data_IF_717367853744
#
_entry.id   IF_717367853744
#
_cell.length_a   1.000
_cell.length_b   1.000
_cell.length_c   1.000
_cell.angle_alpha   90.00
_cell.angle_beta   90.00
_cell.angle_gamma   90.00
#
_symmetry.space_group_name_H-M   'P 1'
#
loop_
_entity.id
_entity.type
_entity.pdbx_description
1 polymer ?
#
# COMPACT_ATOMS: atom_id res chain seq x y z
N UNK A 1 -56.77 58.41 -30.68
CA UNK A 1 -55.65 57.71 -30.37
C UNK A 1 -55.49 57.03 -29.06
N UNK A 2 -56.58 55.63 -29.29
CA UNK A 2 -56.62 54.67 -28.73
C UNK A 2 -55.91 53.34 -28.65
N UNK A 3 -54.67 53.37 -28.10
CA UNK A 3 -53.29 52.58 -28.11
C UNK A 3 -54.51 50.87 -27.38
N UNK A 4 -54.99 50.41 -27.84
CA UNK A 4 -55.13 49.08 -27.01
C UNK A 4 -53.92 48.29 -27.01
N UNK A 5 -54.40 47.97 -25.73
CA UNK A 5 -52.78 47.56 -24.53
C UNK A 5 -53.49 46.02 -24.76
N UNK A 6 -53.18 45.27 -25.49
CA UNK A 6 -53.09 43.57 -25.95
C UNK A 6 -52.91 42.74 -24.60
N UNK A 7 -54.21 42.60 -23.49
CA UNK A 7 -53.13 41.75 -22.47
C UNK A 7 -52.83 40.50 -22.99
N UNK A 8 -51.96 39.90 -22.64
CA UNK A 8 -51.32 38.49 -22.61
C UNK A 8 -52.35 37.83 -22.36
N UNK A 9 -52.58 36.67 -23.06
CA UNK A 9 -53.42 35.09 -22.51
C UNK A 9 -53.10 34.65 -21.54
N UNK A 10 -54.02 33.23 -21.03
CA UNK A 10 -53.14 32.47 -19.59
C UNK A 10 -52.05 31.93 -20.63
N UNK A 11 -52.36 31.43 -21.44
CA UNK A 11 -51.09 30.32 -21.70
C UNK A 11 -50.11 31.01 -21.70
N UNK A 12 -49.76 32.41 -22.36
CA UNK A 12 -48.95 33.27 -22.30
C UNK A 12 -47.45 33.31 -21.50
N UNK A 13 -48.65 33.69 -20.06
CA UNK A 13 -48.46 33.65 -18.82
C UNK A 13 -47.72 32.60 -18.03
N UNK A 14 -48.45 31.31 -18.22
CA UNK A 14 -47.99 29.70 -18.06
C UNK A 14 -46.90 29.50 -18.56
N UNK A 15 -46.47 29.80 -19.55
CA UNK A 15 -45.44 29.43 -20.39
C UNK A 15 -44.09 30.11 -20.11
N UNK A 16 -44.59 31.53 -19.77
CA UNK A 16 -43.73 32.60 -19.43
C UNK A 16 -43.25 32.27 -17.87
N UNK A 17 -44.30 31.47 -17.16
CA UNK A 17 -43.80 31.24 -15.48
C UNK A 17 -42.78 29.60 -15.93
N UNK A 18 -43.10 28.93 -16.59
CA UNK A 18 -42.22 27.71 -17.15
C UNK A 18 -40.93 27.92 -17.15
N UNK A 19 -40.41 29.02 -18.46
CA UNK A 19 -39.62 29.43 -18.84
C UNK A 19 -38.71 29.81 -17.52
N UNK A 20 -39.31 30.82 -17.07
CA UNK A 20 -38.74 31.46 -15.24
C UNK A 20 -38.03 30.56 -14.94
N UNK A 21 -38.92 29.72 -14.43
CA UNK A 21 -38.66 28.63 -13.67
C UNK A 21 -37.32 27.59 -14.01
N UNK A 22 -37.10 27.27 -15.46
CA UNK A 22 -36.00 27.03 -16.23
C UNK A 22 -34.87 27.37 -16.06
N UNK A 23 -34.54 28.97 -16.18
CA UNK A 23 -33.68 29.55 -16.26
C UNK A 23 -33.14 29.94 -14.75
N UNK A 24 -33.93 29.95 -14.06
CA UNK A 24 -33.55 30.01 -12.61
C UNK A 24 -33.32 28.91 -11.88
N UNK A 25 -33.61 27.48 -12.52
CA UNK A 25 -32.83 26.43 -12.50
C UNK A 25 -31.12 26.59 -13.11
N UNK A 26 -31.52 26.67 -14.47
CA UNK A 26 -30.32 27.08 -14.76
C UNK A 26 -29.09 27.64 -13.89
N UNK A 27 -29.32 29.07 -13.68
CA UNK A 27 -28.73 30.36 -12.83
C UNK A 27 -28.20 29.30 -11.81
N UNK A 28 -28.92 28.31 -11.03
CA UNK A 28 -28.45 27.98 -9.98
C UNK A 28 -27.56 26.98 -9.97
N UNK A 29 -27.80 26.17 -11.10
CA UNK A 29 -26.73 25.19 -11.40
C UNK A 29 -25.03 26.00 -12.17
N UNK A 30 -25.18 26.82 -13.01
CA UNK A 30 -24.52 27.84 -12.71
C UNK A 30 -23.62 28.67 -11.73
N UNK A 31 -24.48 28.74 -10.68
CA UNK A 31 -23.63 29.55 -9.12
C UNK A 31 -23.00 28.24 -8.47
N UNK A 32 -23.69 27.00 -8.91
CA UNK A 32 -23.14 26.23 -7.57
C UNK A 32 -21.89 25.63 -8.71
N UNK A 33 -21.72 25.71 -9.97
CA UNK A 33 -20.48 25.42 -10.55
C UNK A 33 -19.24 26.18 -10.43
N UNK A 34 -19.88 27.67 -10.58
CA UNK A 34 -18.83 28.60 -10.25
C UNK A 34 -18.14 28.44 -8.55
N UNK A 35 -19.26 28.08 -7.72
CA UNK A 35 -18.83 27.94 -6.36
C UNK A 35 -17.77 26.78 -6.05
N UNK A 36 -18.09 25.46 -7.00
CA UNK A 36 -16.95 24.04 -6.78
C UNK A 36 -15.93 24.69 -7.82
N UNK A 37 -15.55 25.46 -8.73
CA UNK A 37 -14.31 25.80 -9.43
C UNK A 37 -13.38 26.65 -8.59
N UNK A 38 -14.15 27.95 -7.74
CA UNK A 38 -13.49 28.78 -6.48
C UNK A 38 -13.65 27.33 -5.50
N UNK A 39 -13.54 26.64 -4.86
CA UNK A 39 -13.31 25.53 -3.92
C UNK A 39 -12.17 25.12 -4.78
N UNK A 40 -12.04 24.64 -5.83
CA UNK A 40 -10.83 23.72 -6.55
C UNK A 40 -9.80 24.29 -6.52
N UNK A 41 -9.94 25.73 -6.97
CA UNK A 41 -9.30 26.76 -7.19
C UNK A 41 -7.83 27.30 -5.85
N UNK A 42 -9.12 27.32 -4.87
CA UNK A 42 -8.18 27.77 -3.39
C UNK A 42 -7.68 26.67 -2.62
N UNK A 43 -8.30 25.01 -3.58
CA UNK A 43 -7.90 23.60 -2.89
C UNK A 43 -7.73 23.21 -3.87
N UNK A 44 -6.82 22.58 -4.25
CA UNK A 44 -6.15 21.72 -5.58
C UNK A 44 -6.36 20.27 -5.01
N UNK A 45 -6.61 19.79 -3.83
CA UNK A 45 -6.86 18.67 -3.17
C UNK A 45 -7.67 18.38 -3.59
N UNK A 46 -8.97 19.00 -3.33
CA UNK A 46 -10.33 18.66 -3.75
C UNK A 46 -11.17 18.43 -5.50
N UNK A 47 -10.14 18.50 -6.09
CA UNK A 47 -10.03 17.75 -7.21
C UNK A 47 -10.90 16.19 -7.08
N UNK A 48 -11.44 15.98 -8.15
CA UNK A 48 -12.26 14.59 -8.13
C UNK A 48 -11.04 13.29 -8.67
N UNK A 49 -9.90 14.10 -9.41
CA UNK A 49 -8.87 12.90 -9.78
C UNK A 49 -7.55 12.80 -8.48
N UNK A 50 -7.36 13.84 -7.29
CA UNK A 50 -6.62 13.47 -6.50
C UNK A 50 -7.29 12.61 -5.66
N UNK A 51 -9.03 12.62 -5.44
CA UNK A 51 -9.61 11.50 -4.29
C UNK A 51 -8.93 10.10 -5.55
N UNK A 52 -9.41 9.48 -6.74
CA UNK A 52 -8.93 8.74 -7.31
C UNK A 52 -7.51 8.19 -7.28
N UNK A 53 -6.50 9.06 -6.92
CA UNK A 53 -5.10 9.06 -6.85
C UNK A 53 -5.40 8.48 -5.20
N UNK A 54 -5.66 9.35 -4.71
CA UNK A 54 -5.50 8.47 -3.08
C UNK A 54 -5.98 7.14 -2.46
N UNK A 55 -7.65 6.62 -3.56
CA UNK A 55 -7.58 5.62 -3.81
C UNK A 55 -7.24 4.32 -3.97
N UNK A 56 -6.21 4.92 -5.29
CA UNK A 56 -5.29 3.67 -5.75
C UNK A 56 -3.92 3.88 -4.99
N UNK A 57 -3.81 4.62 -4.11
CA UNK A 57 -2.51 4.54 -3.08
C UNK A 57 -3.28 3.16 -1.97
N UNK A 58 -4.34 4.03 -1.26
CA UNK A 58 -4.89 3.44 -0.15
C UNK A 58 -4.68 1.98 -0.85
N UNK A 59 -5.56 1.37 -1.53
CA UNK A 59 -5.23 0.10 -2.52
C UNK A 59 -3.99 -0.82 -2.63
N UNK A 60 -3.22 0.17 -3.20
CA UNK A 60 -2.09 -0.31 -3.51
C UNK A 60 -1.05 -0.83 -2.29
N UNK A 61 -1.31 -0.02 -1.30
CA UNK A 61 -0.81 -0.39 -0.02
C UNK A 61 -1.23 -1.51 1.07
N UNK A 62 -2.39 -1.33 1.20
CA UNK A 62 -3.40 -2.32 1.18
C UNK A 62 -3.10 -3.56 0.93
N UNK A 63 -2.90 -3.95 -0.74
CA UNK A 63 -2.18 -5.18 -1.28
C UNK A 63 -1.35 -5.42 -0.85
N UNK A 64 -0.02 -4.86 -0.54
CA UNK A 64 1.61 -4.69 -0.27
C UNK A 64 1.07 -5.49 1.36
N UNK A 65 0.58 -4.73 1.69
CA UNK A 65 0.39 -5.36 3.39
C UNK A 65 -0.43 -6.78 3.58
N UNK A 66 -1.26 -7.20 3.00
CA UNK A 66 -2.10 -8.32 2.74
C UNK A 66 -1.10 -9.48 2.29
N UNK A 67 -0.10 -9.49 1.49
CA UNK A 67 0.62 -10.05 0.64
C UNK A 67 2.00 -10.36 2.17
N UNK A 68 2.11 -9.20 2.77
CA UNK A 68 3.32 -9.44 3.31
C UNK A 68 2.82 -10.33 4.85
N UNK A 69 1.63 -10.14 4.92
CA UNK A 69 1.06 -10.97 5.87
C UNK A 69 0.95 -12.16 5.94
N UNK A 70 0.30 -12.69 4.69
CA UNK A 70 0.33 -13.88 4.45
C UNK A 70 1.46 -14.54 4.01
N UNK A 71 2.69 -14.37 3.73
CA UNK A 71 4.17 -14.97 3.77
C UNK A 71 4.89 -14.89 5.13
N UNK A 72 4.35 -13.78 5.97
CA UNK A 72 4.61 -14.01 6.95
C UNK A 72 4.05 -15.01 7.78
N UNK A 73 2.81 -15.28 8.01
CA UNK A 73 1.67 -16.29 7.83
C UNK A 73 2.26 -17.63 7.58
N UNK A 74 2.55 -18.05 6.57
CA UNK A 74 2.91 -18.66 5.93
C UNK A 74 4.69 -19.52 6.15
N UNK A 75 5.65 -18.26 6.92
CA UNK A 75 6.87 -18.81 7.37
C UNK A 75 6.72 -19.26 9.04
N UNK A 76 5.51 -18.79 9.82
CA UNK A 76 5.63 -19.22 10.83
C UNK A 76 5.25 -20.54 11.45
N UNK A 77 4.70 -21.65 10.82
CA UNK A 77 5.35 -22.81 11.06
C UNK A 77 6.74 -23.82 10.64
N UNK A 78 7.07 -23.10 10.03
CA UNK A 78 8.90 -23.36 9.48
C UNK A 78 9.62 -22.69 10.77
N UNK A 79 9.56 -21.91 11.12
CA UNK A 79 9.82 -21.40 11.94
C UNK A 79 9.64 -21.98 13.37
N UNK A 80 8.61 -22.54 13.81
CA UNK A 80 7.87 -23.50 15.06
C UNK A 80 8.81 -24.60 14.72
N UNK A 81 8.97 -25.57 13.62
CA UNK A 81 9.29 -26.71 13.62
C UNK A 81 10.83 -26.66 13.39
N UNK A 82 11.76 -25.81 13.35
CA UNK A 82 13.05 -25.51 13.06
C UNK A 82 14.01 -24.99 14.60
N UNK A 83 13.31 -23.78 14.85
CA UNK A 83 13.89 -23.62 16.10
C UNK A 83 13.93 -24.51 17.05
N UNK A 84 13.14 -25.73 17.36
CA UNK A 84 13.17 -26.30 18.79
C UNK A 84 14.52 -27.76 18.30
N UNK A 85 14.60 -27.82 16.49
CA UNK A 85 15.72 -28.27 16.31
C UNK A 85 17.15 -28.15 16.75
N UNK A 86 17.44 -26.33 16.95
CA UNK A 86 18.46 -25.87 17.01
C UNK A 86 18.62 -25.60 18.54
N UNK A 87 17.32 -26.22 19.14
CA UNK A 87 17.80 -25.90 20.70
C UNK A 87 18.40 -27.46 20.87
N UNK A 88 17.62 -28.34 20.64
CA UNK A 88 18.38 -29.29 20.95
C UNK A 88 19.75 -29.46 20.77
N UNK A 89 20.26 -29.28 19.21
CA UNK A 89 21.42 -29.01 19.11
C UNK A 89 22.45 -28.30 19.86
N UNK A 90 22.02 -27.28 20.31
CA UNK A 90 23.36 -26.09 21.22
C UNK A 90 22.63 -27.00 22.63
N UNK A 91 21.62 -28.00 22.80
CA UNK A 91 21.55 -27.93 24.67
C UNK A 91 22.31 -29.15 24.24
N UNK A 92 23.08 -30.31 23.22
CA UNK A 92 23.87 -31.82 23.87
C UNK A 92 25.06 -30.73 22.99
N UNK A 93 25.84 -29.52 22.58
CA UNK A 93 26.87 -28.73 22.56
C UNK A 93 27.21 -28.21 23.88
N UNK A 94 26.14 -27.03 24.42
CA UNK A 94 26.75 -26.93 25.55
C UNK A 94 26.86 -28.21 27.04
N UNK A 95 26.18 -29.28 26.95
CA UNK A 95 26.51 -30.63 27.31
C UNK A 95 27.83 -30.87 27.21
N UNK A 96 28.44 -31.31 26.24
CA UNK A 96 29.39 -31.34 25.76
C UNK A 96 30.75 -30.39 26.37
N UNK A 97 30.62 -29.27 25.83
CA UNK A 97 31.51 -27.98 26.73
C UNK A 97 31.58 -28.10 28.11
N UNK A 98 30.25 -28.68 28.64
CA UNK A 98 30.13 -28.47 30.08
C UNK A 98 30.68 -29.72 30.90
N UNK A 99 30.26 -30.90 30.27
CA UNK A 99 30.97 -32.01 30.83
C UNK A 99 32.46 -32.36 30.53
N UNK A 100 33.38 -31.52 30.04
CA UNK A 100 34.77 -31.56 29.60
C UNK A 100 35.44 -31.33 30.94
N UNK A 101 34.94 -29.92 31.74
CA UNK A 101 35.81 -29.97 32.94
C UNK A 101 36.12 -31.11 33.50
N UNK A 102 35.35 -31.94 33.79
CA UNK A 102 35.41 -32.90 34.99
C UNK A 102 35.96 -34.26 34.39
N UNK A 103 36.13 -34.42 32.85
CA UNK A 103 37.23 -35.12 31.96
C UNK A 103 38.92 -34.66 31.55
N UNK A 104 39.63 -34.91 32.08
CA UNK A 104 41.25 -34.40 31.92
C UNK A 104 41.52 -35.18 30.18
N UNK A 105 40.56 -35.47 29.33
CA UNK A 105 40.74 -35.62 27.96
C UNK A 105 40.55 -35.21 26.95
N UNK A 106 39.88 -33.84 27.47
CA UNK A 106 39.55 -32.88 26.16
C UNK A 106 40.96 -32.22 25.25
N UNK A 107 41.19 -32.43 23.93
CA UNK A 107 42.20 -31.58 23.47
C UNK A 107 42.09 -30.39 22.66
N UNK A 108 42.92 -29.36 22.50
CA UNK A 108 43.08 -28.06 21.55
C UNK A 108 41.90 -27.92 20.68
N UNK A 109 41.93 -29.48 20.00
CA UNK A 109 40.84 -29.40 18.68
C UNK A 109 39.71 -30.16 19.12
N UNK A 110 39.28 -30.61 20.33
CA UNK A 110 37.68 -30.15 20.30
C UNK A 110 37.27 -29.07 20.99
N UNK A 111 37.85 -27.72 21.72
CA UNK A 111 37.92 -26.46 21.66
C UNK A 111 37.21 -25.60 20.65
N UNK A 112 38.14 -26.38 18.95
CA UNK A 112 38.09 -25.75 17.86
C UNK A 112 36.71 -25.85 16.91
N UNK A 113 36.37 -27.87 16.99
CA UNK A 113 35.71 -28.10 16.76
C UNK A 113 33.98 -27.82 17.75
N UNK A 114 33.84 -27.34 18.79
CA UNK A 114 32.93 -27.23 19.83
C UNK A 114 32.53 -25.22 18.80
N UNK A 115 34.07 -24.60 18.70
CA UNK A 115 33.45 -23.10 18.33
C UNK A 115 33.11 -23.19 16.81
N UNK A 116 33.40 -24.33 15.83
CA UNK A 116 32.93 -24.17 14.57
C UNK A 116 31.61 -24.19 14.92
N UNK A 117 31.08 -25.64 15.64
CA UNK A 117 29.73 -26.21 15.42
C UNK A 117 28.53 -25.03 16.08
N UNK A 118 29.02 -23.99 17.25
CA UNK A 118 28.26 -23.12 17.42
C UNK A 118 28.26 -21.68 16.48
N UNK A 119 29.19 -21.82 15.61
CA UNK A 119 29.18 -20.86 15.06
C UNK A 119 28.06 -21.20 13.61
N UNK A 120 28.36 -22.75 12.98
CA UNK A 120 27.16 -23.44 12.42
C UNK A 120 26.09 -23.42 12.79
N UNK A 121 25.73 -23.08 14.25
CA UNK A 121 24.28 -23.12 14.67
C UNK A 121 23.89 -21.67 14.66
N UNK A 122 24.65 -20.80 15.17
CA UNK A 122 23.92 -19.59 14.89
C UNK A 122 24.28 -19.21 13.48
N UNK A 123 24.54 -19.54 12.60
CA UNK A 123 23.91 -18.99 11.34
C UNK A 123 22.89 -19.75 11.15
N UNK A 124 22.79 -21.52 11.19
CA UNK A 124 21.32 -21.77 10.64
C UNK A 124 20.28 -21.25 11.39
N UNK A 125 20.49 -20.55 12.51
CA UNK A 125 19.52 -19.93 13.33
C UNK A 125 18.70 -18.49 12.60
N UNK A 126 19.87 -17.96 12.11
CA UNK A 126 19.35 -16.59 11.65
C UNK A 126 19.44 -16.75 10.18
N UNK A 127 19.82 -17.93 9.05
CA UNK A 127 20.10 -17.72 7.71
C UNK A 127 19.96 -19.45 7.81
N UNK A 128 18.40 -19.83 7.73
CA UNK A 128 17.88 -21.60 7.85
C UNK A 128 18.47 -22.11 6.32
N UNK A 129 18.74 -22.96 6.03
CA UNK A 129 19.55 -23.29 4.85
C UNK A 129 17.97 -24.29 3.59
N UNK A 130 16.77 -24.31 4.70
CA UNK A 130 15.95 -25.08 4.20
C UNK A 130 14.62 -23.86 3.72
N UNK A 131 14.68 -22.78 3.79
CA UNK A 131 13.92 -21.90 3.40
C UNK A 131 14.35 -20.37 2.94
N UNK A 132 13.67 -19.59 2.14
CA UNK A 132 14.27 -18.85 1.63
C UNK A 132 13.35 -17.43 1.30
N UNK A 133 13.42 -16.73 1.82
CA UNK A 133 11.89 -15.12 1.49
C UNK A 133 12.95 -14.97 0.45
N UNK A 134 12.18 -14.67 -0.67
CA UNK A 134 12.44 -14.06 -1.88
C UNK A 134 11.48 -13.06 -2.28
N UNK A 135 11.94 -12.03 -3.43
CA UNK A 135 11.25 -11.09 -3.85
C UNK A 135 11.45 -11.64 -5.17
N UNK A 136 9.94 -11.36 -5.73
CA UNK A 136 9.78 -11.29 -7.41
C UNK A 136 10.20 -10.72 -8.04
N UNK A 137 10.73 -10.34 -9.03
CA UNK A 137 11.63 -8.91 -9.27
C UNK A 137 10.22 -7.93 -10.43
N UNK A 138 9.04 -9.02 -11.09
CA UNK A 138 8.05 -8.51 -11.82
C UNK A 138 6.94 -7.79 -10.73
N UNK A 139 6.16 -6.80 -11.73
CA UNK A 139 5.27 -5.42 -11.51
C UNK A 139 4.27 -6.43 -10.57
N UNK A 140 4.12 -6.43 -9.39
CA UNK A 140 2.98 -6.43 -7.92
C UNK A 140 1.84 -5.24 -8.14
N UNK A 141 2.32 -3.61 -8.72
CA UNK A 141 1.51 -2.56 -8.32
C UNK A 141 1.38 -1.51 -9.43
N UNK A 142 0.27 -1.45 -9.84
CA UNK A 142 0.42 -0.63 -10.90
C UNK A 142 0.82 0.61 -10.85
N UNK A 143 1.32 1.03 -12.20
CA UNK A 143 2.55 2.10 -11.94
C UNK A 143 0.90 3.75 -12.78
N UNK A 144 0.78 4.65 -11.49
CA UNK A 144 -0.02 5.86 -11.92
C UNK A 144 0.59 6.71 -12.47
N UNK A 145 0.50 6.97 -13.97
CA UNK A 145 0.97 8.56 -14.44
C UNK A 145 -0.48 9.57 -14.55
N UNK A 146 0.56 10.71 -15.15
CA UNK A 146 -0.86 11.79 -15.77
C UNK A 146 -0.14 12.21 -17.06
N UNK A 147 -1.79 11.72 -17.82
CA UNK A 147 -1.56 11.74 -18.84
C UNK A 147 -1.86 13.85 -19.66
N UNK A 148 -1.77 14.40 -20.12
CA UNK A 148 -1.82 15.61 -20.66
C UNK A 148 -1.48 15.47 -22.46
N UNK A 149 -2.08 15.75 -22.98
CA UNK A 149 -2.16 16.23 -24.64
C UNK A 149 -2.03 15.50 -25.39
N UNK A 150 -2.00 13.65 -24.98
CA UNK A 150 -1.50 12.92 -25.37
C UNK A 150 0.01 12.21 -25.13
N UNK A 151 0.81 13.35 -23.86
CA UNK A 151 2.00 12.47 -23.44
C UNK A 151 1.80 12.17 -22.18
N UNK A 152 2.79 11.02 -22.17
CA UNK A 152 2.62 10.46 -20.58
C UNK A 152 3.41 11.41 -19.47
N UNK A 153 3.31 12.27 -18.36
CA UNK A 153 3.94 12.43 -17.63
C UNK A 153 4.43 11.38 -15.82
N UNK A 154 5.51 10.55 -16.50
CA UNK A 154 6.06 10.10 -15.55
C UNK A 154 7.27 10.87 -14.50
N UNK A 155 7.16 10.92 -13.40
CA UNK A 155 7.89 11.51 -12.59
C UNK A 155 8.88 10.55 -12.03
N UNK A 156 9.72 9.64 -13.13
CA UNK A 156 10.91 9.06 -13.10
C UNK A 156 11.76 9.26 -11.85
N UNK A 157 11.53 9.71 -10.54
CA UNK A 157 12.77 9.35 -9.79
C UNK A 157 13.05 7.73 -9.66
N UNK A 158 13.73 7.36 -10.22
CA UNK A 158 14.32 5.66 -10.12
C UNK A 158 14.41 5.11 -8.41
N UNK A 159 13.31 4.70 -7.65
CA UNK A 159 13.82 4.29 -6.82
C UNK A 159 14.72 3.09 -6.91
N UNK A 160 16.05 3.15 -6.77
CA UNK A 160 17.00 2.95 -6.95
C UNK A 160 17.48 1.61 -5.46
#
# INVERSE_FOLDING_TARGET
LNQEVWQPCSHHKEHRGTLNITLQKLTDKCNKFLKEIEIQKKDSQKNALMKTIDEWETKSIEKIRQLAQETRKGLIPYVKNFIPRVKIQLSTLNDKVRQNPDNDEFVDTDIDDWAEELQRLETILNDPPYFTVRQDPTVFICKIYLETGGNVTNNRKKFE
#
